data_IF_354062888016
#
_entry.id   IF_354062888016
#
_cell.length_a   1.000
_cell.length_b   1.000
_cell.length_c   1.000
_cell.angle_alpha   90.00
_cell.angle_beta   90.00
_cell.angle_gamma   90.00
#
_symmetry.space_group_name_H-M   'P 1'
#
loop_
_entity.id
_entity.type
_entity.pdbx_description
1 polymer ?
#
# COMPACT_ATOMS: atom_id res chain seq x y z
N UNK A 1 -13.21 5.78 -0.83
CA UNK A 1 -13.11 6.62 -2.55
C UNK A 1 -11.86 7.43 -1.72
N UNK A 2 -11.82 8.95 -1.19
CA UNK A 2 -10.99 9.51 -1.08
C UNK A 2 -9.67 9.42 -0.56
N UNK A 3 -10.15 8.18 0.73
CA UNK A 3 -8.91 8.01 1.81
C UNK A 3 -7.95 7.14 1.08
N UNK A 4 -8.55 6.10 0.10
CA UNK A 4 -7.60 5.14 -0.94
C UNK A 4 -6.69 5.94 -1.99
N UNK A 5 -7.85 6.89 -2.34
CA UNK A 5 -6.62 7.67 -3.64
C UNK A 5 -5.14 8.08 -2.58
N UNK A 6 -5.62 8.90 -1.44
CA UNK A 6 -4.56 9.32 -0.48
C UNK A 6 -3.59 8.52 0.11
N UNK A 7 -3.99 6.97 0.40
CA UNK A 7 -3.18 6.34 0.84
C UNK A 7 -2.07 5.82 -0.56
N UNK A 8 -3.07 5.68 -1.69
CA UNK A 8 -2.00 4.91 -3.05
C UNK A 8 -1.31 6.18 -3.47
N UNK A 9 -1.57 7.91 -2.95
CA UNK A 9 -0.83 8.73 -3.64
C UNK A 9 0.34 8.88 -2.96
N UNK A 10 0.02 8.78 -1.74
CA UNK A 10 1.59 8.65 -0.32
C UNK A 10 2.00 7.43 -0.78
N UNK A 11 1.33 6.19 -1.03
CA UNK A 11 2.31 5.32 -1.59
C UNK A 11 3.21 5.41 -2.89
N UNK A 12 3.14 5.87 -3.75
CA UNK A 12 3.38 6.37 -5.01
C UNK A 12 4.07 7.88 -5.12
N UNK A 13 4.57 8.31 -3.81
CA UNK A 13 5.71 9.38 -3.97
C UNK A 13 7.29 8.61 -3.85
N UNK A 14 7.98 9.29 -4.42
CA UNK A 14 10.03 9.45 -3.94
C UNK A 14 10.18 10.29 -3.59
N UNK A 15 10.75 10.07 -2.29
CA UNK A 15 10.61 8.45 -1.40
C UNK A 15 9.25 8.04 -0.97
N UNK A 16 8.91 7.10 -1.10
CA UNK A 16 7.78 6.73 -0.57
C UNK A 16 6.84 7.33 0.73
N UNK A 17 5.89 7.63 0.90
CA UNK A 17 5.61 8.26 2.28
C UNK A 17 4.98 7.31 3.46
N UNK A 18 4.32 6.30 2.98
CA UNK A 18 3.68 4.90 3.33
C UNK A 18 4.23 3.60 2.78
N UNK A 19 4.47 2.43 3.97
CA UNK A 19 4.79 1.76 2.97
C UNK A 19 3.54 0.78 2.69
N UNK A 20 3.60 -0.47 1.78
CA UNK A 20 2.05 -0.93 1.19
C UNK A 20 2.36 -1.97 2.34
N UNK A 21 1.45 -2.15 3.26
CA UNK A 21 1.39 -3.04 4.62
C UNK A 21 1.19 -4.22 4.51
N UNK A 22 0.17 -4.48 3.06
CA UNK A 22 -0.69 -5.94 2.75
C UNK A 22 0.69 -6.84 1.74
N UNK A 23 1.45 -5.80 1.66
CA UNK A 23 2.60 -6.95 1.09
C UNK A 23 4.31 -6.61 1.72
N UNK A 24 3.89 -6.35 3.07
CA UNK A 24 5.37 -6.54 4.16
C UNK A 24 5.30 -7.69 4.49
N UNK A 25 6.78 -7.98 4.67
CA UNK A 25 6.78 -9.82 5.52
C UNK A 25 6.43 -9.43 6.90
N UNK A 26 6.06 -10.52 7.31
CA UNK A 26 5.65 -10.59 8.44
C UNK A 26 6.93 -10.35 9.71
N UNK A 27 8.23 -10.69 9.50
CA UNK A 27 9.64 -10.36 10.23
C UNK A 27 9.97 -8.97 9.69
N UNK A 28 9.12 -8.00 9.21
CA UNK A 28 9.98 -6.37 8.99
C UNK A 28 10.24 -5.76 10.19
N UNK A 29 11.20 -5.02 9.82
CA UNK A 29 12.01 -4.62 9.17
C UNK A 29 13.42 -5.59 8.74
N UNK A 30 13.56 -6.79 9.86
CA UNK A 30 14.34 -7.52 9.81
C UNK A 30 14.14 -8.52 7.76
N UNK A 31 15.21 -8.78 8.32
CA UNK A 31 15.12 -9.73 6.54
C UNK A 31 14.97 -10.75 6.53
N UNK A 32 14.09 -11.72 6.17
CA UNK A 32 14.07 -13.15 6.48
C UNK A 32 15.25 -14.11 6.28
N UNK A 33 14.84 -15.46 6.98
CA UNK A 33 15.62 -16.31 6.92
C UNK A 33 15.89 -16.55 5.26
N UNK A 34 17.10 -16.98 5.07
CA UNK A 34 18.05 -17.30 3.50
C UNK A 34 16.95 -17.99 3.23
N UNK A 35 16.64 -19.17 4.25
CA UNK A 35 16.43 -20.67 3.93
C UNK A 35 14.94 -20.75 4.16
N UNK A 36 13.88 -20.87 3.30
CA UNK A 36 12.54 -21.84 3.28
C UNK A 36 11.53 -20.92 2.72
N UNK A 37 10.89 -20.78 1.74
CA UNK A 37 9.66 -21.25 1.41
C UNK A 37 8.36 -20.87 1.44
N UNK A 38 8.48 -19.81 2.57
CA UNK A 38 7.39 -18.88 3.27
C UNK A 38 6.68 -17.98 1.64
N UNK A 39 6.07 -18.07 1.37
CA UNK A 39 5.19 -17.20 0.31
C UNK A 39 4.76 -16.17 1.34
N UNK A 40 4.10 -15.00 0.14
CA UNK A 40 3.60 -13.84 0.71
C UNK A 40 2.74 -14.21 2.04
N UNK A 41 2.69 -13.99 3.45
CA UNK A 41 2.06 -13.71 4.52
C UNK A 41 0.66 -13.92 4.25
N UNK A 42 -0.78 -14.63 4.84
CA UNK A 42 -2.00 -14.58 3.75
C UNK A 42 -2.69 -14.97 5.02
N UNK A 43 -4.09 -14.14 5.36
CA UNK A 43 -4.73 -14.45 6.70
C UNK A 43 -6.25 -14.43 5.97
N UNK A 44 -6.30 -15.62 5.58
CA UNK A 44 -7.96 -15.92 4.63
C UNK A 44 -9.03 -16.12 5.27
N UNK A 45 -9.93 -15.26 5.28
CA UNK A 45 -11.18 -14.65 5.92
C UNK A 45 -12.11 -15.11 5.20
N UNK A 46 -13.85 -15.60 5.43
CA UNK A 46 -14.50 -15.85 4.85
C UNK A 46 -15.15 -14.64 4.73
N UNK A 47 -15.81 -14.26 3.35
CA UNK A 47 -16.47 -13.00 3.10
C UNK A 47 -17.97 -12.95 3.65
N UNK A 48 -18.42 -12.24 4.08
CA UNK A 48 -19.90 -12.13 5.22
C UNK A 48 -20.87 -12.68 4.24
N UNK A 49 -20.94 -12.16 2.86
CA UNK A 49 -22.23 -12.58 2.17
C UNK A 49 -22.18 -13.31 0.81
N UNK A 50 -20.66 -13.70 0.47
CA UNK A 50 -20.08 -14.63 -1.01
C UNK A 50 -19.20 -15.81 0.12
N UNK A 51 -19.75 -16.82 -0.92
CA UNK A 51 -18.14 -17.48 -0.59
C UNK A 51 -17.11 -18.21 -0.65
N UNK A 52 -16.68 -16.89 -0.52
CA UNK A 52 -15.40 -16.51 -0.92
C UNK A 52 -14.24 -16.12 0.26
N UNK A 53 -13.05 -16.57 -0.02
CA UNK A 53 -12.70 -16.51 0.92
C UNK A 53 -11.33 -14.97 0.56
N UNK A 54 -11.35 -13.96 1.39
CA UNK A 54 -10.63 -13.13 1.28
C UNK A 54 -9.21 -12.81 1.79
N UNK A 55 -8.11 -12.87 1.48
CA UNK A 55 -7.24 -12.22 2.07
C UNK A 55 -7.10 -10.61 2.78
N UNK A 56 -7.00 -10.90 4.06
CA UNK A 56 -6.75 -9.73 4.80
C UNK A 56 -6.03 -9.28 5.77
N UNK A 57 -4.76 -10.13 4.95
CA UNK A 57 -3.49 -9.65 5.91
C UNK A 57 -2.69 -8.31 5.40
N UNK A 58 -2.41 -7.47 6.34
CA UNK A 58 -1.61 -6.57 6.57
C UNK A 58 -0.43 -6.69 7.69
N UNK A 59 1.01 -5.97 7.23
CA UNK A 59 1.90 -6.12 8.47
C UNK A 59 0.90 -5.24 9.56
N UNK A 60 1.35 -5.57 10.72
CA UNK A 60 0.71 -5.24 12.21
C UNK A 60 1.98 -5.38 12.91
N UNK A 61 2.44 -4.18 13.20
CA UNK A 61 3.93 -4.24 14.32
C UNK A 61 3.71 -4.78 15.41
N UNK A 62 4.27 -5.84 16.27
CA UNK A 62 4.12 -6.35 17.48
C UNK A 62 4.16 -5.21 18.63
N UNK A 63 2.98 -4.95 19.42
CA UNK A 63 2.75 -4.17 20.36
C UNK A 63 2.72 -2.66 19.54
N UNK A 64 2.99 -1.67 20.32
CA UNK A 64 3.30 -0.08 20.40
C UNK A 64 4.60 0.29 18.81
N UNK A 65 5.45 -0.67 18.51
CA UNK A 65 6.38 -0.48 17.66
C UNK A 65 6.29 -0.36 16.34
N UNK A 66 6.06 1.02 16.27
CA UNK A 66 5.44 2.11 14.96
C UNK A 66 6.90 2.76 14.87
N UNK A 67 7.89 2.27 15.24
CA UNK A 67 9.69 3.20 15.12
C UNK A 67 9.63 3.50 13.72
N UNK A 68 9.59 1.91 12.94
CA UNK A 68 10.15 1.92 12.46
C UNK A 68 9.53 1.84 10.79
N UNK A 69 8.13 2.65 11.06
CA UNK A 69 6.92 2.52 10.28
C UNK A 69 7.34 4.03 10.42
N UNK A 70 7.59 4.72 11.26
CA UNK A 70 8.05 6.11 11.43
C UNK A 70 9.19 6.98 10.67
N UNK A 71 9.97 6.39 11.23
CA UNK A 71 11.48 5.91 10.29
C UNK A 71 10.74 5.74 8.53
N UNK A 72 10.34 4.90 8.12
CA UNK A 72 10.25 5.14 6.73
C UNK A 72 9.36 6.04 6.21
N UNK A 73 8.24 6.68 6.50
CA UNK A 73 8.07 8.04 6.23
C UNK A 73 8.70 9.09 6.40
N UNK A 74 9.71 9.35 7.22
CA UNK A 74 10.69 10.11 7.49
C UNK A 74 11.64 10.27 6.62
N UNK A 75 11.92 9.54 5.17
CA UNK A 75 12.68 9.71 4.27
C UNK A 75 12.45 10.48 3.39
N UNK A 76 10.48 10.90 3.57
CA UNK A 76 10.10 11.81 2.45
C UNK A 76 10.60 13.20 3.07
N UNK A 77 11.03 14.03 2.53
CA UNK A 77 11.43 15.75 3.28
C UNK A 77 9.98 16.60 2.71
N UNK A 78 9.37 15.92 2.26
CA UNK A 78 8.02 17.41 1.33
C UNK A 78 7.28 17.47 2.61
N UNK A 79 6.92 18.86 2.29
CA UNK A 79 5.88 19.69 3.36
C UNK A 79 4.63 19.59 3.03
N UNK A 80 3.66 19.36 3.94
CA UNK A 80 2.33 19.08 4.17
C UNK A 80 1.83 20.01 2.72
N UNK A 81 2.44 21.09 2.41
CA UNK A 81 1.77 22.14 1.53
C UNK A 81 1.72 21.41 0.15
N UNK A 82 3.17 20.78 -0.02
CA UNK A 82 3.76 20.55 -1.58
C UNK A 82 2.86 18.76 -1.69
N UNK A 83 2.57 18.45 -0.95
CA UNK A 83 2.10 16.92 -0.51
C UNK A 83 0.45 17.53 -1.32
N UNK A 84 -0.20 18.11 -0.99
CA UNK A 84 -1.34 18.96 -1.23
C UNK A 84 -1.43 19.01 -2.67
N UNK A 85 -0.36 19.91 -2.72
CA UNK A 85 -0.56 20.47 -4.08
C UNK A 85 -0.58 19.55 -5.09
N UNK A 86 0.55 18.71 -5.35
CA UNK A 86 0.86 17.05 -5.76
C UNK A 86 -0.03 16.30 -6.02
N UNK A 87 -0.99 15.94 -4.89
CA UNK A 87 -2.17 15.52 -4.80
C UNK A 87 -3.48 15.48 -5.96
N UNK A 88 -3.51 17.04 -5.52
CA UNK A 88 -4.40 17.70 -7.02
C UNK A 88 -4.05 17.59 -8.29
N UNK A 89 -2.74 17.85 -8.65
CA UNK A 89 -2.02 17.75 -9.43
C UNK A 89 -1.94 16.22 -9.91
N UNK A 90 -1.82 15.48 -9.30
CA UNK A 90 -1.25 14.40 -9.78
C UNK A 90 -2.81 13.40 -10.15
N UNK A 91 -4.29 13.73 -9.45
CA UNK A 91 -5.63 13.41 -9.88
C UNK A 91 -5.88 13.86 -11.16
N UNK A 92 -5.55 15.42 -11.18
CA UNK A 92 -5.97 16.09 -11.99
C UNK A 92 -5.40 16.20 -13.20
N UNK A 93 -3.92 15.86 -13.88
CA UNK A 93 -3.75 15.41 -14.57
C UNK A 93 -2.48 14.42 -15.14
N UNK A 94 -2.19 13.52 -13.80
CA UNK A 94 -1.39 12.38 -14.12
C UNK A 94 -2.64 11.29 -13.97
N UNK A 95 -3.07 11.15 -13.83
CA UNK A 95 -3.90 9.78 -13.71
C UNK A 95 -4.89 9.57 -14.66
N UNK A 96 -4.36 8.74 -15.55
CA UNK A 96 -4.81 7.85 -16.83
C UNK A 96 -6.57 7.06 -16.11
N UNK A 97 -7.51 7.90 -15.72
CA UNK A 97 -8.91 7.33 -15.68
C UNK A 97 -9.74 6.43 -16.59
N UNK A 98 -9.07 5.94 -17.85
CA UNK A 98 -9.76 5.40 -18.81
C UNK A 98 -8.88 3.82 -18.23
N UNK A 99 -7.54 3.88 -18.26
CA UNK A 99 -6.37 2.80 -18.61
C UNK A 99 -6.38 2.23 -17.21
N UNK A 100 -6.50 3.20 -15.77
CA UNK A 100 -5.85 2.85 -14.44
C UNK A 100 -7.28 3.08 -13.17
N UNK A 101 -7.04 2.20 -12.37
CA UNK A 101 -7.65 2.21 -11.04
C UNK A 101 -6.66 2.14 -9.88
N UNK A 102 -6.91 2.59 -9.22
CA UNK A 102 -6.47 2.76 -7.89
C UNK A 102 -6.69 1.72 -6.43
N UNK A 103 -5.32 1.15 -6.41
CA UNK A 103 -5.52 0.23 -5.29
C UNK A 103 -3.88 0.11 -4.42
N UNK A 104 -4.39 0.40 -3.42
CA UNK A 104 -4.38 0.24 -2.43
C UNK A 104 -3.16 -1.36 -2.03
N UNK A 105 -4.16 -2.30 -2.31
CA UNK A 105 -3.23 -3.30 -2.49
C UNK A 105 -1.93 -3.65 -3.27
N UNK A 106 -2.20 -3.22 -4.44
CA UNK A 106 -1.48 -3.26 -5.46
C UNK A 106 0.38 -1.81 -5.02
N UNK A 107 -0.41 -1.08 -4.36
CA UNK A 107 0.80 -0.18 -3.92
C UNK A 107 0.35 0.94 -4.75
N UNK A 108 -0.58 1.38 -5.51
CA UNK A 108 -1.12 2.61 -6.15
C UNK A 108 -1.56 2.56 -7.27
N UNK A 109 -1.71 2.99 -8.28
CA UNK A 109 -2.22 2.46 -10.24
C UNK A 109 -2.80 1.51 -10.18
N UNK A 110 -3.12 0.27 -10.75
CA UNK A 110 -3.42 -0.79 -11.18
C UNK A 110 -4.05 -0.39 -12.98
N UNK A 111 -3.49 -0.95 -13.73
CA UNK A 111 -4.52 -1.04 -14.97
C UNK A 111 -5.55 -1.63 -14.98
N UNK A 112 -6.03 -1.75 -15.54
CA UNK A 112 -7.75 -1.95 -15.70
C UNK A 112 -7.83 -3.52 -16.70
N UNK A 113 -6.75 -3.82 -17.84
CA UNK A 113 -6.67 -4.42 -18.32
C UNK A 113 -5.87 -5.67 -17.35
N UNK A 114 -5.09 -5.76 -16.26
CA UNK A 114 -4.76 -6.51 -15.09
C UNK A 114 -5.25 -6.84 -14.01
N UNK A 115 -7.00 -6.60 -14.64
CA UNK A 115 -8.25 -6.27 -13.20
C UNK A 115 -9.15 -7.39 -13.72
N UNK A 116 -9.38 -7.64 -15.42
CA UNK A 116 -10.36 -8.12 -15.88
C UNK A 116 -9.74 -9.74 -15.47
N UNK A 117 -8.32 -9.85 -15.42
CA UNK A 117 -7.84 -11.27 -15.36
C UNK A 117 -8.07 -11.92 -13.93
#
# INVERSE_FOLDING_TARGET
GYLQMLFAFLMSRSPPILPNLQQLPAHWPNKAPVDGGGGKPQVLVKHNTEDLDCDTYFYTPPGDAFTNLRRFGSQNPASIAALLLSFFHFYAYEVDYEKTCVSIRAGGLLRKDLKAE
#
